data_IF_017907900868
#
_entry.id   IF_017907900868
#
_cell.length_a   1.000
_cell.length_b   1.000
_cell.length_c   1.000
_cell.angle_alpha   90.00
_cell.angle_beta   90.00
_cell.angle_gamma   90.00
#
_symmetry.space_group_name_H-M   'P 1'
#
loop_
_entity.id
_entity.type
_entity.pdbx_description
1 polymer ?
#
# COMPACT_ATOMS: atom_id res chain seq x y z
N UNK A 1 2.88 3.11 17.90
CA UNK A 1 3.98 3.73 16.55
C UNK A 1 3.52 4.12 15.41
N UNK A 2 2.05 3.64 14.78
CA UNK A 2 1.65 4.79 13.76
C UNK A 2 0.25 3.80 13.73
N UNK A 3 -1.12 4.70 13.33
CA UNK A 3 -2.38 4.10 13.15
C UNK A 3 -2.71 4.47 12.03
N UNK A 4 -3.24 3.51 10.80
CA UNK A 4 -4.26 4.05 9.97
C UNK A 4 -5.75 4.67 10.33
N UNK A 5 -5.95 5.42 10.55
CA UNK A 5 -6.76 6.17 10.75
C UNK A 5 -8.25 6.13 9.80
N UNK A 6 -8.19 6.06 8.88
CA UNK A 6 -8.97 6.52 7.79
C UNK A 6 -8.37 5.25 6.87
N UNK A 7 -9.40 4.04 6.44
CA UNK A 7 -8.68 3.05 4.97
C UNK A 7 -9.63 3.48 3.93
N UNK A 8 -9.30 3.31 3.00
CA UNK A 8 -10.12 3.18 1.81
C UNK A 8 -11.20 3.89 1.03
N UNK A 9 -11.34 5.14 1.63
CA UNK A 9 -12.01 5.74 1.00
C UNK A 9 -12.15 6.59 -0.32
N UNK A 10 -11.06 6.26 -1.26
CA UNK A 10 -11.54 6.97 -2.91
C UNK A 10 -12.27 5.40 -3.26
N UNK A 11 -12.70 5.56 -4.28
CA UNK A 11 -13.65 4.62 -4.97
C UNK A 11 -13.11 5.61 -6.40
N UNK A 12 -12.59 4.74 -7.55
CA UNK A 12 -12.17 5.21 -8.65
C UNK A 12 -13.57 5.28 -9.95
N UNK A 13 -14.69 4.41 -9.78
CA UNK A 13 -16.16 4.23 -10.66
C UNK A 13 -16.90 5.53 -9.95
N UNK A 14 -16.87 5.96 -8.52
CA UNK A 14 -17.87 7.20 -7.88
C UNK A 14 -17.05 8.57 -9.23
N UNK A 15 -18.34 9.08 -9.58
CA UNK A 15 -18.00 10.58 -10.00
C UNK A 15 -17.14 11.44 -9.13
N UNK A 16 -17.79 11.56 -8.36
CA UNK A 16 -17.05 12.29 -6.82
C UNK A 16 -15.95 11.85 -6.33
N UNK A 17 -15.64 10.68 -6.70
CA UNK A 17 -14.14 9.99 -6.13
C UNK A 17 -14.47 9.13 -4.83
N UNK A 18 -15.47 9.50 -3.88
CA UNK A 18 -15.75 8.69 -2.54
C UNK A 18 -16.61 7.75 -3.18
N UNK A 19 -15.89 6.40 -1.81
CA UNK A 19 -16.35 5.23 -1.53
C UNK A 19 -17.49 5.79 -0.60
N UNK A 20 -18.83 5.36 -0.93
CA UNK A 20 -20.15 5.89 -0.17
C UNK A 20 -20.38 4.32 0.92
N UNK A 21 -19.54 4.66 1.79
CA UNK A 21 -19.20 3.91 3.01
C UNK A 21 -20.54 4.27 4.02
N UNK A 22 -20.51 3.51 5.14
CA UNK A 22 -21.65 3.81 5.63
C UNK A 22 -21.33 5.21 6.45
N UNK A 23 -20.11 5.22 7.10
CA UNK A 23 -19.63 6.81 7.08
C UNK A 23 -19.63 7.78 6.25
N UNK A 24 -19.58 7.93 5.05
CA UNK A 24 -19.34 8.96 3.91
C UNK A 24 -20.82 8.98 4.01
N UNK A 25 -22.28 7.83 4.16
CA UNK A 25 -23.35 8.02 3.68
C UNK A 25 -24.03 8.89 5.18
N UNK A 26 -23.56 8.42 6.31
CA UNK A 26 -24.23 9.19 7.89
C UNK A 26 -23.51 10.65 8.05
N UNK A 27 -22.10 10.82 7.67
CA UNK A 27 -21.62 12.07 7.70
C UNK A 27 -20.89 12.73 6.95
N UNK A 28 -21.03 12.56 5.56
CA UNK A 28 -20.69 13.40 4.43
C UNK A 28 -19.13 13.23 4.08
N UNK A 29 -18.51 13.74 3.51
CA UNK A 29 -17.05 13.87 3.39
C UNK A 29 -15.90 14.38 4.39
N UNK A 30 -16.18 14.96 5.16
CA UNK A 30 -16.27 15.39 6.29
C UNK A 30 -15.45 14.35 7.58
N UNK A 31 -16.20 13.12 7.51
CA UNK A 31 -15.73 12.45 8.25
C UNK A 31 -14.43 11.58 8.74
N UNK A 32 -13.67 12.42 7.45
CA UNK A 32 -12.43 11.82 7.26
C UNK A 32 -11.25 12.64 7.94
N UNK A 33 -11.58 14.20 7.59
CA UNK A 33 -11.36 15.03 9.01
C UNK A 33 -11.57 15.06 10.33
N UNK A 34 -12.93 15.01 10.49
CA UNK A 34 -13.29 14.35 11.62
C UNK A 34 -12.46 13.04 12.93
N UNK A 35 -12.49 12.14 11.53
CA UNK A 35 -11.70 11.05 12.30
C UNK A 35 -10.25 11.16 13.00
N UNK A 36 -9.55 12.07 11.78
CA UNK A 36 -8.35 12.22 11.71
C UNK A 36 -7.84 13.55 13.05
N UNK A 37 -8.68 14.03 13.26
CA UNK A 37 -8.65 15.35 14.55
C UNK A 37 -9.02 14.27 15.60
N UNK A 38 -9.73 13.79 15.74
CA UNK A 38 -9.98 12.78 17.04
C UNK A 38 -8.95 12.00 17.46
N UNK A 39 -8.36 11.30 16.65
CA UNK A 39 -6.95 10.28 16.27
C UNK A 39 -6.16 11.20 17.10
N UNK A 40 -5.73 12.58 16.39
CA UNK A 40 -4.80 13.34 16.73
C UNK A 40 -4.97 13.79 17.97
N UNK A 41 -6.49 14.50 18.64
CA UNK A 41 -6.65 14.42 20.18
C UNK A 41 -6.25 13.44 20.88
N UNK A 42 -6.69 11.93 20.91
CA UNK A 42 -6.40 11.12 21.47
C UNK A 42 -4.97 10.15 21.24
N UNK A 43 -4.53 10.48 20.33
CA UNK A 43 -3.28 9.60 20.30
C UNK A 43 -2.33 10.10 21.32
N UNK A 44 -1.38 8.85 21.67
CA UNK A 44 -0.34 8.98 22.51
C UNK A 44 0.96 9.87 21.74
N UNK A 45 1.30 10.72 22.44
CA UNK A 45 2.61 11.67 22.20
C UNK A 45 3.61 10.76 20.92
N UNK A 46 4.00 10.66 19.95
CA UNK A 46 4.84 10.24 18.51
C UNK A 46 4.09 9.42 18.02
N UNK A 47 2.66 9.08 18.04
CA UNK A 47 2.36 8.09 17.35
C UNK A 47 1.74 8.53 15.95
N UNK A 48 2.32 8.31 15.14
CA UNK A 48 2.19 8.73 13.67
C UNK A 48 0.63 8.40 13.03
N UNK A 49 -0.13 8.96 11.93
CA UNK A 49 -1.47 9.11 11.88
C UNK A 49 -1.05 8.72 10.06
N UNK A 50 -1.86 8.10 9.63
CA UNK A 50 -1.55 7.60 8.54
C UNK A 50 -2.67 6.65 7.78
N UNK A 51 -3.23 8.08 6.69
CA UNK A 51 -4.12 7.46 5.49
C UNK A 51 -4.05 5.98 4.99
N UNK A 52 -4.59 5.35 4.67
CA UNK A 52 -3.98 3.49 4.16
C UNK A 52 -5.21 3.59 3.02
N UNK A 53 -4.58 3.40 1.22
CA UNK A 53 -5.72 2.89 0.12
C UNK A 53 -4.66 2.08 -0.63
N UNK A 54 -5.97 0.93 -1.20
CA UNK A 54 -5.17 0.28 -2.32
C UNK A 54 -5.25 0.65 -3.74
N UNK A 55 -4.48 0.18 -4.97
CA UNK A 55 -4.31 0.58 -6.07
C UNK A 55 -3.72 1.99 -5.88
N UNK A 56 -3.16 2.67 -5.35
CA UNK A 56 -2.80 4.00 -4.86
C UNK A 56 -1.58 4.46 -6.36
N UNK A 57 -1.24 3.69 -7.43
CA UNK A 57 -0.54 3.47 -8.36
C UNK A 57 -1.46 4.00 -9.46
N UNK A 58 -2.38 3.92 -9.33
CA UNK A 58 -3.40 4.16 -10.80
C UNK A 58 -3.33 6.02 -10.60
N UNK A 59 -2.91 6.36 -12.12
CA UNK A 59 -3.33 7.36 -11.55
C UNK A 59 -4.25 8.61 -11.35
N UNK A 60 -5.38 8.08 -11.47
CA UNK A 60 -6.78 9.36 -11.35
C UNK A 60 -7.05 9.08 -9.81
N UNK A 61 -6.49 7.80 -9.35
CA UNK A 61 -6.83 7.35 -7.88
C UNK A 61 -5.78 8.16 -6.72
N UNK A 62 -4.71 8.17 -7.41
CA UNK A 62 -3.32 8.88 -6.59
C UNK A 62 -3.88 10.18 -6.47
N UNK A 63 -3.69 11.32 -7.65
CA UNK A 63 -4.71 12.71 -7.81
C UNK A 63 -5.72 12.42 -6.61
N UNK A 64 -7.03 11.75 -6.68
CA UNK A 64 -8.15 11.70 -5.77
C UNK A 64 -7.65 11.77 -4.88
N UNK A 65 -6.54 10.74 -4.07
CA UNK A 65 -6.09 10.48 -2.90
C UNK A 65 -5.54 11.90 -2.23
N UNK A 66 -4.56 13.00 -3.00
CA UNK A 66 -3.76 13.70 -3.08
C UNK A 66 -4.79 14.77 -2.49
N UNK A 67 -5.55 15.19 -3.50
CA UNK A 67 -6.75 16.29 -3.61
C UNK A 67 -7.57 16.35 -2.03
N UNK A 68 -7.97 15.08 -1.99
CA UNK A 68 -9.53 15.03 -1.94
C UNK A 68 -9.21 14.89 0.07
N UNK A 69 -8.07 14.18 -0.10
CA UNK A 69 -7.39 13.68 1.51
C UNK A 69 -6.50 13.98 2.28
N UNK A 70 -5.05 13.78 1.61
CA UNK A 70 -3.90 14.27 1.93
C UNK A 70 -3.93 15.79 2.02
N UNK A 71 -4.41 16.67 0.90
CA UNK A 71 -4.19 18.12 0.80
C UNK A 71 -5.12 18.55 2.39
N UNK A 72 -5.82 18.38 2.45
CA UNK A 72 -6.91 18.81 3.52
C UNK A 72 -6.77 18.36 4.58
N UNK A 73 -6.04 17.18 4.70
CA UNK A 73 -5.27 16.70 6.06
C UNK A 73 -4.16 17.42 6.53
N UNK A 74 -3.03 17.92 5.79
CA UNK A 74 -2.30 18.62 5.95
C UNK A 74 -2.22 20.12 6.28
N UNK A 75 -3.48 20.62 5.66
CA UNK A 75 -3.88 21.95 5.87
C UNK A 75 -3.60 22.19 7.19
N UNK A 76 -4.51 20.95 8.38
CA UNK A 76 -4.62 21.41 9.33
C UNK A 76 -3.81 20.60 10.31
N UNK A 77 -2.71 20.01 9.76
CA UNK A 77 -1.42 19.47 10.30
C UNK A 77 -1.85 17.91 11.17
N UNK A 78 -3.18 17.32 10.41
CA UNK A 78 -3.56 16.04 11.49
C UNK A 78 -2.58 14.84 10.86
N UNK A 79 -2.19 14.94 9.44
CA UNK A 79 -1.18 13.72 8.75
C UNK A 79 -0.09 13.84 9.07
N UNK A 80 0.51 12.51 9.16
CA UNK A 80 1.95 12.06 9.34
C UNK A 80 2.26 11.34 7.89
N UNK A 81 1.93 10.86 7.98
CA UNK A 81 2.04 9.76 6.16
C UNK A 81 0.69 8.97 5.50
N UNK A 82 1.55 8.65 4.50
CA UNK A 82 0.46 7.78 3.69
C UNK A 82 1.10 6.17 3.54
N UNK A 83 0.01 5.40 3.55
CA UNK A 83 -0.16 3.78 3.71
C UNK A 83 -0.58 3.62 2.27
N UNK A 84 0.35 2.58 1.67
CA UNK A 84 0.01 2.03 -0.10
C UNK A 84 -0.09 0.44 0.65
N UNK A 85 -1.28 -0.18 0.07
CA UNK A 85 -1.37 -1.14 0.40
C UNK A 85 -0.46 -1.94 0.21
N UNK A 86 -0.30 -2.09 -1.48
CA UNK A 86 -0.15 -2.88 -2.70
C UNK A 86 0.07 -3.80 -2.57
N UNK A 87 -1.80 -4.36 -2.48
CA UNK A 87 -1.73 -5.50 -3.31
C UNK A 87 -1.23 -5.43 -4.90
N UNK A 88 -0.45 -5.91 -5.80
CA UNK A 88 -0.25 -6.84 -6.97
C UNK A 88 -0.99 -7.39 -7.78
N UNK A 89 -0.94 -7.55 -8.49
CA UNK A 89 -0.55 -8.97 -9.51
C UNK A 89 0.06 -8.56 -10.30
N UNK A 90 0.55 -10.05 -11.21
CA UNK A 90 1.96 -10.32 -11.78
C UNK A 90 1.53 -9.72 -13.39
N UNK A 91 0.17 -9.61 -14.00
CA UNK A 91 0.12 -8.59 -15.34
C UNK A 91 -0.36 -7.58 -15.40
N UNK A 92 -0.30 -6.79 -14.34
CA UNK A 92 -1.20 -5.69 -14.27
C UNK A 92 -0.55 -4.56 -13.81
N UNK A 93 0.48 -4.75 -13.39
CA UNK A 93 0.96 -3.61 -12.43
C UNK A 93 2.53 -2.95 -13.29
N UNK A 94 2.03 -1.40 -13.01
CA UNK A 94 3.06 -0.76 -14.02
C UNK A 94 3.81 0.24 -12.86
N UNK A 95 5.19 -0.41 -12.55
CA UNK A 95 6.03 -0.22 -11.46
C UNK A 95 6.55 1.46 -11.67
N UNK A 96 6.59 1.59 -13.35
CA UNK A 96 6.74 3.48 -13.42
C UNK A 96 5.64 4.31 -12.71
N UNK A 97 4.26 3.55 -13.12
CA UNK A 97 3.34 4.76 -12.04
C UNK A 97 3.13 4.02 -11.06
N UNK A 98 3.52 3.16 -10.00
CA UNK A 98 3.77 2.64 -8.75
C UNK A 98 5.24 3.76 -7.59
N UNK A 99 6.35 3.56 -8.98
CA UNK A 99 7.12 4.55 -8.77
C UNK A 99 6.87 6.20 -8.84
N UNK A 100 6.12 6.72 -9.27
CA UNK A 100 5.19 8.16 -9.57
C UNK A 100 4.48 8.45 -8.29
N UNK A 101 3.86 7.64 -7.49
CA UNK A 101 3.21 7.11 -6.54
C UNK A 101 3.75 7.41 -5.55
N UNK A 102 5.74 6.86 -5.28
CA UNK A 102 6.27 6.75 -4.56
C UNK A 102 6.47 8.22 -3.94
N UNK A 103 6.77 8.95 -5.27
CA UNK A 103 7.32 10.63 -5.19
C UNK A 103 6.48 11.42 -5.57
N UNK A 104 4.89 11.23 -5.66
CA UNK A 104 3.53 12.22 -5.88
C UNK A 104 3.69 12.38 -3.90
N UNK A 105 3.49 10.97 -3.37
CA UNK A 105 3.07 11.55 -2.06
C UNK A 105 4.65 11.77 -1.44
N UNK A 106 5.62 11.44 -1.50
CA UNK A 106 7.17 11.90 -1.16
C UNK A 106 7.16 13.40 -0.80
N UNK A 107 7.31 13.50 -2.09
CA UNK A 107 6.92 15.68 -2.22
C UNK A 107 6.20 16.66 -1.37
N UNK A 108 4.92 15.25 -0.69
CA UNK A 108 4.62 16.44 0.01
C UNK A 108 4.83 16.38 1.57
N UNK A 109 6.37 15.75 1.21
CA UNK A 109 6.97 15.99 2.65
C UNK A 109 5.99 14.67 3.85
N UNK A 110 4.87 13.39 3.28
CA UNK A 110 4.72 12.72 4.46
C UNK A 110 5.61 11.46 4.32
N UNK A 111 5.64 10.96 5.52
CA UNK A 111 6.02 9.43 5.75
C UNK A 111 5.78 8.56 4.73
N UNK A 112 6.03 7.63 4.13
CA UNK A 112 5.18 6.39 3.07
C UNK A 112 5.57 5.38 4.09
N UNK A 113 4.64 4.23 4.07
CA UNK A 113 4.74 2.81 4.27
C UNK A 113 4.04 2.02 3.21
N UNK A 114 4.77 0.80 2.73
CA UNK A 114 3.80 0.08 2.33
C UNK A 114 3.28 -0.92 3.25
N UNK A 115 1.64 -1.60 3.48
CA UNK A 115 1.39 -1.65 4.60
C UNK A 115 0.96 -3.36 4.21
N UNK A 116 0.55 -3.28 3.43
CA UNK A 116 -0.23 -4.52 2.80
C UNK A 116 -0.02 -5.88 1.77
N UNK A 117 1.58 -5.38 1.60
CA UNK A 117 2.14 -5.98 0.17
C UNK A 117 1.81 -7.74 0.05
N UNK A 118 1.31 -7.61 -1.10
CA UNK A 118 1.10 -9.01 -1.68
C UNK A 118 1.02 -8.93 -3.42
N UNK A 119 1.43 -10.12 -3.91
CA UNK A 119 1.63 -10.13 -5.38
C UNK A 119 0.53 -11.41 -6.17
N UNK A 120 -0.63 -11.54 -6.11
CA UNK A 120 -1.00 -12.16 -6.97
C UNK A 120 -0.67 -12.83 -7.86
N UNK A 121 -0.41 -14.16 -7.65
CA UNK A 121 0.11 -14.90 -8.35
C UNK A 121 -0.57 -16.49 -8.49
N UNK A 122 -1.83 -16.63 -9.54
CA UNK A 122 -2.99 -18.03 -9.75
C UNK A 122 -1.83 -19.72 -10.27
N UNK A 123 -0.25 -18.80 -10.40
CA UNK A 123 0.35 -19.81 -11.36
C UNK A 123 1.32 -20.64 -9.99
N UNK A 124 1.25 -22.30 -9.90
CA UNK A 124 1.74 -23.10 -8.89
C UNK A 124 3.15 -23.40 -9.36
N UNK A 125 3.38 -23.35 -10.89
CA UNK A 125 4.16 -23.88 -11.28
C UNK A 125 5.73 -23.47 -11.40
N UNK A 126 7.03 -24.08 -11.90
CA UNK A 126 8.15 -23.28 -11.57
C UNK A 126 8.33 -21.88 -12.39
N UNK A 127 7.19 -21.82 -13.44
CA UNK A 127 7.45 -20.73 -14.18
C UNK A 127 6.83 -19.54 -13.58
N UNK A 128 5.62 -19.62 -12.99
CA UNK A 128 4.88 -19.02 -12.43
C UNK A 128 5.24 -18.05 -10.86
N UNK A 129 6.36 -19.30 -10.27
CA UNK A 129 7.38 -19.23 -9.06
C UNK A 129 8.37 -17.91 -9.56
N UNK A 130 8.78 -18.51 -10.87
CA UNK A 130 9.82 -17.43 -11.17
C UNK A 130 9.31 -16.10 -11.80
N UNK A 131 8.58 -15.73 -12.28
CA UNK A 131 7.54 -14.67 -12.63
C UNK A 131 7.68 -13.53 -11.33
N UNK A 132 6.75 -14.27 -10.13
CA UNK A 132 6.74 -14.01 -8.82
C UNK A 132 8.18 -13.28 -8.58
N UNK A 133 8.88 -14.07 -8.38
CA UNK A 133 10.20 -14.42 -7.47
C UNK A 133 10.80 -12.50 -8.49
N UNK A 134 11.03 -12.43 -9.81
CA UNK A 134 11.09 -11.41 -10.91
C UNK A 134 10.09 -10.39 -10.33
N UNK A 135 9.11 -9.91 -10.07
CA UNK A 135 8.47 -9.06 -10.06
C UNK A 135 8.79 -8.66 -8.25
N UNK A 136 9.00 -9.75 -7.91
CA UNK A 136 9.51 -9.00 -5.72
C UNK A 136 10.77 -8.48 -6.36
N UNK A 137 11.42 -9.16 -6.59
CA UNK A 137 13.55 -8.45 -7.44
C UNK A 137 13.32 -7.15 -7.46
N UNK A 138 12.49 -7.20 -8.37
CA UNK A 138 11.92 -5.05 -9.36
C UNK A 138 11.42 -4.28 -8.65
N UNK A 139 10.18 -4.80 -7.56
CA UNK A 139 9.63 -3.92 -6.84
C UNK A 139 10.62 -3.63 -5.32
N UNK A 140 11.49 -4.53 -4.65
CA UNK A 140 12.26 -3.97 -4.04
C UNK A 140 13.36 -3.58 -4.50
N UNK A 141 13.97 -3.33 -5.87
CA UNK A 141 15.15 -2.50 -6.40
C UNK A 141 14.24 -1.12 -6.16
N UNK A 142 13.44 -1.38 -6.80
CA UNK A 142 12.26 0.35 -7.00
C UNK A 142 12.49 0.66 -5.95
N UNK A 143 11.77 0.13 -4.74
CA UNK A 143 11.40 0.89 -3.19
C UNK A 143 12.93 1.16 -2.49
N UNK A 144 14.23 -0.04 -2.79
CA UNK A 144 15.37 0.63 -2.22
C UNK A 144 16.03 1.90 -3.02
N UNK A 145 15.47 1.96 -4.27
CA UNK A 145 16.21 2.90 -4.96
C UNK A 145 15.46 4.34 -4.62
N UNK A 146 14.00 4.29 -4.44
CA UNK A 146 13.21 5.52 -4.09
C UNK A 146 13.65 5.77 -2.18
N UNK A 147 14.03 4.58 -1.47
CA UNK A 147 14.48 5.31 -0.08
C UNK A 147 15.39 6.48 -0.27
N UNK A 148 16.21 6.01 -1.38
CA UNK A 148 17.80 6.83 -1.52
C UNK A 148 17.48 8.42 -2.16
N UNK A 149 15.94 8.86 -2.24
CA UNK A 149 15.97 9.89 -3.31
C UNK A 149 15.54 10.73 -1.55
N UNK A 150 16.21 12.23 -1.48
CA UNK A 150 15.87 12.73 -0.48
C UNK A 150 14.22 13.32 -0.49
N UNK A 151 13.24 12.65 -1.63
CA UNK A 151 12.02 13.48 -1.53
C UNK A 151 10.73 12.19 -1.50
N UNK A 152 11.68 11.11 -1.00
CA UNK A 152 11.10 9.97 -0.81
C UNK A 152 11.19 8.87 1.14
N UNK A 153 10.65 9.79 1.59
CA UNK A 153 10.51 9.32 3.25
C UNK A 153 9.80 7.56 3.27
N UNK A 154 10.15 6.76 2.72
CA UNK A 154 9.67 5.04 2.61
C UNK A 154 10.59 4.22 4.03
N UNK A 155 9.88 4.25 4.94
CA UNK A 155 10.40 3.74 6.23
C UNK A 155 9.56 2.35 6.42
N UNK A 156 8.52 1.80 5.78
CA UNK A 156 8.11 0.15 6.10
C UNK A 156 7.58 -0.32 5.00
N UNK A 157 8.09 -1.53 5.38
CA UNK A 157 7.38 -2.51 4.22
C UNK A 157 6.71 -3.55 4.94
N UNK A 158 5.20 -4.02 4.79
CA UNK A 158 4.65 -4.97 5.45
C UNK A 158 4.15 -5.60 4.55
N UNK A 159 4.64 -7.00 4.58
CA UNK A 159 3.97 -8.06 3.32
C UNK A 159 2.44 -8.74 4.51
N UNK A 160 1.48 -8.93 4.03
CA UNK A 160 0.01 -9.19 4.16
C UNK A 160 -0.45 -10.79 4.16
N UNK A 161 0.62 -11.35 5.03
CA UNK A 161 0.52 -12.38 5.60
C UNK A 161 1.80 -13.13 5.38
N UNK A 162 1.93 -14.82 6.35
CA UNK A 162 3.19 -14.85 6.56
C UNK A 162 3.27 -16.03 4.80
N UNK A 163 2.54 -16.45 4.84
CA UNK A 163 2.28 -17.88 4.05
C UNK A 163 1.10 -18.24 2.76
N UNK A 164 1.28 -18.51 1.90
CA UNK A 164 0.21 -18.69 0.95
C UNK A 164 -0.78 -19.54 1.44
N UNK A 165 -1.09 -20.52 2.05
CA UNK A 165 -2.11 -21.03 2.27
C UNK A 165 -3.08 -19.92 3.12
N UNK A 166 -2.28 -19.40 3.61
CA UNK A 166 -3.20 -18.52 4.76
C UNK A 166 -4.00 -16.94 4.08
N UNK A 167 -3.31 -16.87 3.19
CA UNK A 167 -3.43 -15.58 2.09
C UNK A 167 -4.71 -15.16 1.99
N UNK A 168 -5.28 -14.04 2.29
CA UNK A 168 -6.45 -13.79 1.88
C UNK A 168 -7.11 -13.64 0.56
N UNK A 169 -6.05 -13.53 -0.33
CA UNK A 169 -6.19 -13.57 -1.85
C UNK A 169 -7.26 -14.67 -2.27
N UNK A 170 -6.61 -15.94 -1.70
CA UNK A 170 -7.19 -16.95 -2.62
C UNK A 170 -9.23 -16.96 -2.37
N UNK A 171 -9.60 -16.86 -1.09
CA UNK A 171 -10.96 -16.22 -0.55
C UNK A 171 -11.74 -15.28 -1.48
N UNK A 172 -10.47 -13.80 -1.29
CA UNK A 172 -11.24 -12.95 -2.49
C UNK A 172 -11.27 -13.51 -3.69
N UNK A 173 -10.17 -13.60 -4.63
CA UNK A 173 -10.28 -14.05 -6.12
C UNK A 173 -11.14 -15.28 -6.53
N UNK A 174 -11.28 -16.10 -5.37
CA UNK A 174 -12.31 -17.73 -5.58
C UNK A 174 -11.44 -17.87 -6.74
N UNK A 175 -10.41 -18.00 -6.38
CA UNK A 175 -8.76 -19.50 -6.78
C UNK A 175 -7.65 -19.02 -6.19
N UNK A 176 -6.84 -20.58 -6.57
CA UNK A 176 -5.88 -20.56 -5.32
C UNK A 176 -4.85 -19.22 -5.96
N UNK A 177 -4.05 -18.45 -4.66
CA UNK A 177 -3.59 -18.01 -5.15
C UNK A 177 -2.05 -18.18 -3.84
N UNK A 178 -0.50 -18.15 -4.89
CA UNK A 178 0.72 -17.56 -4.22
C UNK A 178 1.38 -16.54 -3.96
N UNK A 179 1.13 -15.86 -2.93
CA UNK A 179 1.16 -14.67 -3.39
C UNK A 179 2.02 -13.77 -2.55
N UNK A 180 3.15 -15.03 -1.37
CA UNK A 180 3.57 -14.68 -0.08
C UNK A 180 5.13 -14.77 -0.43
N UNK A 181 5.82 -14.90 0.73
CA UNK A 181 7.32 -15.21 0.27
C UNK A 181 7.62 -16.57 0.87
N UNK A 182 7.05 -17.31 1.86
CA UNK A 182 6.63 -18.48 2.50
C UNK A 182 5.98 -19.04 1.72
N UNK A 183 5.88 -20.81 1.30
CA UNK A 183 4.82 -21.66 0.74
C UNK A 183 4.11 -22.01 2.39
N UNK A 184 3.35 -23.26 1.60
CA UNK A 184 2.70 -24.12 2.85
C UNK A 184 4.16 -24.59 3.66
N UNK A 185 3.66 -24.83 5.20
CA UNK A 185 4.70 -25.45 5.92
C UNK A 185 5.67 -24.64 6.32
N UNK A 186 5.58 -22.79 5.36
CA UNK A 186 6.90 -22.36 6.07
C UNK A 186 8.19 -22.16 5.07
N UNK A 187 7.98 -23.29 3.70
CA UNK A 187 9.08 -23.22 2.94
C UNK A 187 8.99 -22.21 2.14
N UNK A 188 10.38 -21.69 2.32
CA UNK A 188 11.11 -20.59 1.74
C UNK A 188 10.99 -20.36 -0.20
N UNK A 189 9.71 -19.56 -0.49
CA UNK A 189 10.03 -19.68 -1.73
C UNK A 189 10.92 -18.97 -2.68
N UNK A 190 11.16 -18.74 -4.16
CA UNK A 190 12.00 -18.57 -4.62
C UNK A 190 12.47 -16.70 -4.67
N UNK A 191 10.95 -16.21 -4.30
CA UNK A 191 10.58 -14.90 -3.98
C UNK A 191 11.01 -14.53 -2.47
N UNK A 192 11.40 -15.02 -1.35
CA UNK A 192 12.01 -15.19 -0.61
C UNK A 192 13.36 -14.44 -0.97
N UNK A 193 14.30 -15.31 -1.20
CA UNK A 193 15.80 -14.85 -1.77
C UNK A 193 15.62 -13.24 -2.73
N UNK A 194 14.67 -13.59 -3.45
CA UNK A 194 14.41 -12.09 -3.98
C UNK A 194 14.37 -10.76 -3.56
N UNK A 195 13.40 -10.90 -2.64
CA UNK A 195 13.56 -9.76 -1.46
C UNK A 195 15.07 -9.82 -0.52
N UNK A 196 15.49 -10.79 0.13
CA UNK A 196 16.48 -10.83 0.99
C UNK A 196 18.07 -10.36 0.25
N UNK A 197 18.24 -11.61 -0.44
CA UNK A 197 19.34 -10.97 -1.77
C UNK A 197 18.94 -9.70 -2.40
N UNK A 198 18.26 -8.83 -2.73
CA UNK A 198 18.14 -7.71 -3.41
C UNK A 198 19.67 -6.75 -2.53
N UNK A 199 20.38 -6.72 -3.52
CA UNK A 199 21.92 -5.52 -2.90
C UNK A 199 21.50 -4.31 -2.76
N UNK A 200 21.88 -4.22 -1.54
CA UNK A 200 21.83 -2.47 -0.87
C UNK A 200 23.40 -2.23 -1.26
N UNK A 201 23.28 -1.98 -2.84
CA UNK A 201 24.07 -1.21 -3.18
C UNK A 201 24.03 0.42 -3.15
#
# INVERSE_FOLDING_TARGET
YAWDVVNEVIEESEEDGWRKSLWYRTVGEDFVLQAFRMARKYAEEGVKLFYNDYSTFIPKKRERITELILKPLMAEHLIDGMGMQSHLMLKYNDLTEYENSLKTFGKLGLEIHVTELDIHNPDPSEKGQEELKMMYEQLFVLLLKARKEASVNLTSVTFWGMKDDESWLTGFRKEKSYPLLFGENYRLKKAYHAVVDVPMK
#
